data_IF_915357454089
#
_entry.id   IF_915357454089
#
_cell.length_a   1.000
_cell.length_b   1.000
_cell.length_c   1.000
_cell.angle_alpha   90.00
_cell.angle_beta   90.00
_cell.angle_gamma   90.00
#
_symmetry.space_group_name_H-M   'P 1'
#
loop_
_entity.id
_entity.type
_entity.pdbx_description
1 polymer ?
#
# COMPACT_ATOMS: atom_id res chain seq x y z
N UNK A 1 47.53 -63.41 -17.86
CA UNK A 1 47.33 -63.63 -19.27
C UNK A 1 45.50 -63.44 -19.17
N UNK A 2 45.01 -62.66 -19.52
CA UNK A 2 44.61 -61.22 -20.02
C UNK A 2 43.20 -62.30 -21.37
N UNK A 3 42.68 -61.30 -21.32
CA UNK A 3 41.93 -61.48 -22.58
C UNK A 3 40.51 -62.56 -22.66
N UNK A 4 38.93 -62.64 -22.72
CA UNK A 4 38.27 -61.31 -23.48
C UNK A 4 36.94 -61.64 -23.39
N UNK A 5 36.47 -60.41 -23.05
CA UNK A 5 34.93 -59.98 -23.50
C UNK A 5 33.96 -60.77 -24.05
N UNK A 6 33.07 -60.87 -23.99
CA UNK A 6 31.91 -61.10 -24.80
C UNK A 6 30.39 -60.55 -24.98
N UNK A 7 30.12 -59.36 -24.56
CA UNK A 7 29.32 -58.69 -25.29
C UNK A 7 27.31 -58.77 -24.69
N UNK A 8 27.30 -58.22 -23.80
CA UNK A 8 25.77 -57.85 -23.05
C UNK A 8 25.23 -57.39 -24.20
N UNK A 9 23.87 -58.00 -24.72
CA UNK A 9 22.99 -57.86 -25.24
C UNK A 9 21.94 -56.99 -24.55
N UNK A 10 21.45 -55.81 -24.64
CA UNK A 10 21.08 -55.02 -24.47
C UNK A 10 19.64 -54.90 -24.84
N UNK A 11 18.77 -55.92 -23.61
CA UNK A 11 17.39 -55.65 -22.98
C UNK A 11 16.63 -54.26 -22.40
N UNK A 12 16.30 -53.53 -23.24
CA UNK A 12 15.86 -52.46 -22.64
C UNK A 12 14.21 -53.03 -21.96
N UNK A 13 14.38 -52.64 -20.69
CA UNK A 13 12.53 -52.33 -20.24
C UNK A 13 12.62 -50.99 -19.70
N UNK A 14 11.69 -50.56 -20.41
CA UNK A 14 11.75 -48.95 -20.14
C UNK A 14 10.49 -49.03 -18.45
N UNK A 15 11.22 -48.93 -17.52
CA UNK A 15 10.15 -48.85 -16.29
C UNK A 15 10.42 -47.60 -15.68
N UNK A 16 9.40 -46.64 -16.42
CA UNK A 16 9.01 -45.05 -15.70
C UNK A 16 8.45 -45.72 -14.23
N UNK A 17 9.29 -45.81 -13.34
CA UNK A 17 8.72 -45.81 -11.73
C UNK A 17 7.84 -43.95 -11.77
N UNK A 18 7.00 -43.89 -11.95
CA UNK A 18 6.09 -43.01 -11.57
C UNK A 18 6.33 -42.55 -10.20
N UNK A 19 7.19 -41.35 -9.32
CA UNK A 19 7.05 -41.31 -8.38
C UNK A 19 5.78 -40.26 -8.00
N UNK A 20 4.71 -41.28 -7.68
CA UNK A 20 3.80 -40.57 -6.70
C UNK A 20 3.81 -39.95 -5.22
N UNK A 21 4.69 -38.72 -5.40
CA UNK A 21 4.33 -38.26 -4.27
C UNK A 21 3.15 -37.60 -3.79
N UNK A 22 2.82 -37.77 -2.85
CA UNK A 22 1.43 -37.46 -1.99
C UNK A 22 1.85 -36.21 -1.12
N UNK A 23 2.20 -35.68 -1.55
CA UNK A 23 2.34 -33.96 -1.14
C UNK A 23 1.20 -34.00 0.06
N UNK A 24 1.52 -34.09 1.25
CA UNK A 24 -0.19 -33.43 1.95
C UNK A 24 -0.18 -32.12 1.93
N UNK A 25 -1.16 -32.10 1.63
CA UNK A 25 -1.72 -30.37 1.13
C UNK A 25 -2.55 -30.05 2.63
N UNK A 26 -1.03 -29.58 3.56
CA UNK A 26 -1.25 -28.57 4.30
C UNK A 26 -2.00 -27.78 4.01
N UNK A 27 -4.04 -27.74 4.23
CA UNK A 27 -4.43 -26.23 3.86
C UNK A 27 -4.45 -25.44 5.64
N UNK A 28 -3.05 -24.65 5.47
CA UNK A 28 -2.94 -23.54 6.53
C UNK A 28 -4.79 -22.65 6.28
N UNK A 29 -5.48 -23.13 7.52
CA UNK A 29 -6.43 -21.75 7.64
C UNK A 29 -5.87 -20.46 8.12
N UNK A 30 -4.88 -19.87 6.97
CA UNK A 30 -4.80 -18.57 6.89
C UNK A 30 -5.90 -17.72 7.45
N UNK A 31 -6.49 -17.57 8.68
CA UNK A 31 -6.88 -16.49 9.45
C UNK A 31 -7.01 -15.23 8.36
N UNK A 32 -7.76 -15.32 7.58
CA UNK A 32 -8.34 -13.65 7.10
C UNK A 32 -8.13 -13.00 8.44
N UNK A 33 -7.32 -12.20 8.92
CA UNK A 33 -7.48 -11.06 9.95
C UNK A 33 -7.83 -10.13 8.97
N UNK A 34 -9.74 -9.83 9.02
CA UNK A 34 -10.43 -8.86 8.65
C UNK A 34 -9.42 -7.49 8.65
N UNK A 35 -8.71 -7.08 7.79
CA UNK A 35 -8.10 -5.79 8.15
C UNK A 35 -9.28 -4.85 8.46
N UNK A 36 -9.36 -4.45 9.45
CA UNK A 36 -10.39 -2.76 9.60
C UNK A 36 -9.62 -1.82 8.37
N UNK A 37 -11.42 -1.16 7.96
CA UNK A 37 -10.69 -0.79 6.88
C UNK A 37 -10.08 0.45 7.18
N UNK A 38 -8.83 0.70 6.59
CA UNK A 38 -8.33 2.11 7.15
C UNK A 38 -8.49 3.15 7.05
N UNK A 39 -9.72 3.38 6.22
CA UNK A 39 -10.43 4.55 6.15
C UNK A 39 -11.19 5.13 6.79
N UNK A 40 -10.72 5.91 7.85
CA UNK A 40 -11.76 6.36 8.74
C UNK A 40 -11.78 8.25 8.72
N UNK A 41 -13.03 8.84 8.59
CA UNK A 41 -13.38 10.08 8.92
C UNK A 41 -12.66 10.58 9.92
N UNK A 42 -12.56 10.14 10.62
CA UNK A 42 -11.79 10.96 12.00
C UNK A 42 -10.81 11.42 11.70
N UNK A 43 -9.89 10.67 11.12
CA UNK A 43 -8.18 11.33 11.04
C UNK A 43 -8.63 12.94 10.33
N UNK A 44 -9.73 12.76 9.29
CA UNK A 44 -10.20 14.72 8.69
C UNK A 44 -11.04 14.97 9.83
N UNK A 45 -11.66 14.56 10.75
CA UNK A 45 -12.23 15.23 11.86
C UNK A 45 -11.07 16.39 12.90
N UNK A 46 -9.52 15.31 12.85
CA UNK A 46 -9.26 15.84 13.92
C UNK A 46 -8.22 17.02 13.10
N UNK A 47 -8.48 17.47 11.80
CA UNK A 47 -7.36 18.56 11.11
C UNK A 47 -8.35 19.98 11.58
N UNK A 48 -7.33 20.88 11.42
CA UNK A 48 -7.63 22.33 11.84
C UNK A 48 -8.76 22.77 11.33
N UNK A 49 -9.80 23.64 11.59
CA UNK A 49 -11.12 23.60 10.78
C UNK A 49 -10.82 24.10 9.08
N UNK A 50 -9.90 25.04 8.87
CA UNK A 50 -9.62 26.33 7.77
C UNK A 50 -9.28 24.63 6.34
N UNK A 51 -8.58 23.80 7.32
CA UNK A 51 -7.54 22.36 6.54
C UNK A 51 -8.17 21.48 6.00
N UNK A 52 -9.27 20.85 7.36
CA UNK A 52 -10.61 20.45 7.07
C UNK A 52 -11.20 20.74 5.99
N UNK A 53 -11.90 21.85 5.75
CA UNK A 53 -12.45 22.32 5.05
C UNK A 53 -12.19 22.48 3.35
N UNK A 54 -10.76 22.71 3.31
CA UNK A 54 -10.32 22.43 1.78
C UNK A 54 -9.83 20.96 1.61
N UNK A 55 -9.96 20.29 2.05
CA UNK A 55 -10.38 18.59 1.92
C UNK A 55 -11.19 18.56 1.91
N UNK A 56 -12.33 18.51 2.76
CA UNK A 56 -13.61 18.35 2.42
C UNK A 56 -14.17 18.85 0.89
N UNK A 57 -14.09 20.02 0.35
CA UNK A 57 -14.25 20.89 -0.85
C UNK A 57 -13.64 19.85 -2.00
N UNK A 58 -12.15 19.71 -1.99
CA UNK A 58 -11.74 18.80 -2.82
C UNK A 58 -12.41 17.35 -3.13
N UNK A 59 -12.62 16.96 -2.13
CA UNK A 59 -13.69 15.80 -1.99
C UNK A 59 -15.18 15.77 -2.64
N UNK A 60 -15.82 17.02 -2.73
CA UNK A 60 -17.41 17.26 -3.43
C UNK A 60 -17.99 16.53 -2.29
N UNK A 61 -17.49 16.35 -0.99
CA UNK A 61 -18.30 15.22 -0.05
C UNK A 61 -17.84 14.98 1.40
N UNK A 62 -17.51 13.77 1.60
CA UNK A 62 -17.44 13.22 2.79
C UNK A 62 -16.02 12.66 2.53
N UNK A 63 -15.03 13.20 2.84
CA UNK A 63 -13.67 12.26 2.93
C UNK A 63 -13.39 11.36 4.17
N UNK A 64 -12.68 10.50 3.18
CA UNK A 64 -11.83 9.35 4.86
C UNK A 64 -10.57 9.22 4.70
N UNK A 65 -9.85 9.28 5.63
CA UNK A 65 -8.43 9.22 5.09
C UNK A 65 -7.83 8.31 6.22
N UNK A 66 -6.67 7.57 5.66
CA UNK A 66 -5.23 6.97 6.84
C UNK A 66 -4.97 7.53 7.46
N UNK A 67 -4.44 6.47 8.34
CA UNK A 67 -3.78 6.86 9.67
C UNK A 67 -2.52 8.16 9.64
N UNK A 68 -2.00 8.16 8.11
CA UNK A 68 -0.37 9.15 8.39
C UNK A 68 -1.19 10.11 6.84
N UNK A 69 -2.14 10.19 6.70
CA UNK A 69 -3.07 11.61 6.05
C UNK A 69 -2.71 12.67 6.87
N UNK A 70 -1.90 13.03 7.33
CA UNK A 70 -1.82 14.61 8.38
C UNK A 70 -0.32 14.11 9.19
N UNK A 71 0.68 14.70 8.45
CA UNK A 71 1.97 15.02 9.91
C UNK A 71 2.36 15.85 10.30
N UNK A 72 2.62 15.86 11.40
CA UNK A 72 2.66 17.54 11.87
C UNK A 72 4.09 17.74 12.64
N UNK A 73 4.66 18.87 11.86
CA UNK A 73 5.75 18.91 11.94
C UNK A 73 6.45 20.39 13.11
N UNK A 74 7.64 20.78 13.07
CA UNK A 74 7.55 22.15 13.99
C UNK A 74 6.82 22.24 14.99
N UNK A 75 6.46 21.37 15.89
CA UNK A 75 5.50 21.68 16.96
C UNK A 75 4.64 21.46 16.61
N UNK A 76 3.56 21.13 15.56
CA UNK A 76 2.69 21.39 15.02
C UNK A 76 2.45 22.51 14.23
N UNK A 77 3.27 23.61 14.02
CA UNK A 77 3.29 24.42 13.02
C UNK A 77 3.41 24.35 11.97
N UNK A 78 3.74 23.35 11.38
CA UNK A 78 3.69 22.48 10.28
C UNK A 78 2.88 21.64 10.02
N UNK A 79 1.81 21.50 8.97
CA UNK A 79 0.81 19.96 8.72
C UNK A 79 1.36 19.93 7.39
N UNK A 80 2.24 18.65 6.98
CA UNK A 80 2.11 18.14 5.94
C UNK A 80 1.04 17.36 5.73
N UNK A 81 0.18 17.18 4.17
CA UNK A 81 -1.37 16.44 4.18
C UNK A 81 -0.51 15.36 2.86
N UNK A 82 -1.23 14.34 2.65
CA UNK A 82 -0.08 13.27 2.04
C UNK A 82 -1.58 12.48 1.52
N UNK A 83 -1.85 13.18 0.07
CA UNK A 83 -3.15 12.91 -0.77
C UNK A 83 -3.06 11.21 -0.95
N UNK A 84 -2.25 10.52 -1.08
CA UNK A 84 -2.17 8.78 -0.84
C UNK A 84 -2.76 8.31 -0.32
N UNK A 85 -3.28 9.28 0.98
CA UNK A 85 -3.85 8.27 1.96
C UNK A 85 -5.18 8.95 1.96
N UNK A 86 -5.64 9.48 0.90
CA UNK A 86 -6.99 10.33 1.24
C UNK A 86 -7.72 9.59 0.36
N UNK A 87 -9.08 9.19 0.29
CA UNK A 87 -10.38 8.72 -0.36
C UNK A 87 -11.69 9.53 -0.38
N UNK A 88 -11.78 9.67 -1.35
CA UNK A 88 -13.09 10.45 -1.88
C UNK A 88 -14.13 9.68 -2.31
N UNK A 89 -15.50 9.63 -2.09
CA UNK A 89 -16.60 8.90 -2.60
C UNK A 89 -17.05 9.14 -4.19
N UNK A 90 -16.12 10.04 -4.71
CA UNK A 90 -16.40 9.92 -5.98
C UNK A 90 -15.35 9.81 -6.65
N UNK A 91 -14.09 8.94 -6.07
CA UNK A 91 -12.71 8.88 -6.68
C UNK A 91 -11.54 9.43 -6.70
N UNK A 92 -10.49 9.21 -6.14
CA UNK A 92 -9.64 10.28 -5.76
C UNK A 92 -8.09 10.41 -6.92
N UNK A 93 -8.37 11.82 -7.93
CA UNK A 93 -7.19 11.66 -8.81
C UNK A 93 -5.86 12.97 -7.83
N UNK A 94 -5.54 12.20 -7.09
CA UNK A 94 -4.86 13.13 -6.37
C UNK A 94 -3.02 12.21 -7.00
N UNK A 95 -3.27 11.36 -7.34
CA UNK A 95 -1.75 11.00 -8.02
C UNK A 95 -1.88 10.66 -9.65
N UNK A 96 -0.27 11.50 -9.97
CA UNK A 96 0.29 11.17 -11.19
C UNK A 96 1.04 10.57 -11.59
N UNK A 97 1.64 10.41 -12.64
CA UNK A 97 2.99 10.07 -13.27
C UNK A 97 4.09 10.50 -12.48
N UNK A 98 3.89 11.76 -11.61
CA UNK A 98 5.00 12.59 -11.30
C UNK A 98 5.33 11.43 -9.46
N UNK A 99 3.76 10.93 -8.83
CA UNK A 99 3.70 10.35 -7.30
C UNK A 99 2.20 11.31 -6.88
N UNK A 100 1.84 11.27 -5.73
CA UNK A 100 0.83 11.52 -5.21
C UNK A 100 0.96 12.99 -4.65
N UNK A 101 -0.08 14.04 -4.55
CA UNK A 101 -0.06 15.04 -4.29
C UNK A 101 0.10 15.44 -2.21
N UNK A 102 0.92 16.19 -2.15
CA UNK A 102 1.48 16.81 -0.87
C UNK A 102 1.42 18.08 -0.91
N UNK A 103 0.45 18.83 0.18
CA UNK A 103 0.41 19.99 0.64
C UNK A 103 0.66 20.23 2.16
N UNK A 104 1.86 21.25 2.05
CA UNK A 104 1.94 21.61 3.31
C UNK A 104 1.38 23.20 3.89
N UNK A 105 0.88 23.21 5.58
CA UNK A 105 0.09 24.48 5.61
C UNK A 105 1.30 24.46 6.91
N UNK A 106 1.13 26.55 6.72
CA UNK A 106 1.94 26.92 7.76
C UNK A 106 0.93 27.57 8.86
N UNK A 107 0.86 27.10 10.79
CA UNK A 107 -0.10 27.82 11.67
C UNK A 107 0.62 29.59 11.51
N UNK A 108 -0.70 30.26 10.95
CA UNK A 108 -0.58 31.97 11.03
C UNK A 108 -1.59 31.84 12.33
N UNK A 109 -1.61 32.55 13.89
CA UNK A 109 -2.24 32.66 14.51
C UNK A 109 -3.01 31.73 14.89
N UNK A 110 -4.61 31.69 14.46
CA UNK A 110 -5.86 31.02 14.61
C UNK A 110 -5.91 29.91 13.42
N UNK A 111 -4.98 30.24 12.18
CA UNK A 111 -5.68 29.98 10.80
C UNK A 111 -4.27 29.05 10.35
N UNK A 112 -4.65 28.06 9.97
CA UNK A 112 -3.50 27.41 8.97
C UNK A 112 -3.89 27.84 7.47
N UNK A 113 -1.89 28.06 6.87
CA UNK A 113 -2.29 28.77 5.72
C UNK A 113 -1.45 28.01 4.56
N UNK A 114 -2.14 27.63 3.72
CA UNK A 114 -1.42 26.39 2.04
C UNK A 114 -0.49 27.09 2.12
N UNK A 115 1.19 26.89 2.13
CA UNK A 115 2.74 27.45 1.99
C UNK A 115 3.27 26.06 0.34
N UNK A 116 2.88 25.44 0.23
CA UNK A 116 3.57 24.51 -0.67
C UNK A 116 2.83 23.68 -1.23
N UNK A 117 2.58 23.15 -2.91
CA UNK A 117 1.93 21.75 -3.06
C UNK A 117 2.67 21.37 -4.11
N UNK A 118 2.60 20.41 -3.56
CA UNK A 118 3.70 19.42 -5.04
C UNK A 118 3.41 17.87 -5.21
N UNK A 119 3.76 17.55 -6.11
CA UNK A 119 3.77 16.07 -6.03
C UNK A 119 5.03 15.48 -5.92
N UNK A 120 4.90 14.30 -5.25
CA UNK A 120 5.98 13.70 -5.06
C UNK A 120 5.56 12.17 -4.65
N UNK A 121 6.97 11.25 -5.22
CA UNK A 121 6.75 10.37 -4.28
C UNK A 121 6.44 10.18 -2.92
N UNK A 122 5.57 9.03 -2.29
CA UNK A 122 5.18 8.64 -1.09
C UNK A 122 6.64 8.70 -0.01
N UNK A 123 6.82 9.52 1.09
CA UNK A 123 7.76 9.26 1.72
C UNK A 123 7.59 7.74 2.85
N UNK A 124 7.98 6.63 2.30
CA UNK A 124 7.51 5.58 3.11
C UNK A 124 8.80 5.58 3.97
#
# INVERSE_FOLDING_TARGET
MEAGMLNIRTLCPAIAAALLVATPQAFGLGSQVGHDDPWNSEHIDRLPPNVRSAVTRMCGGSPRAAHYFATYLDHSRIIRLHFEHLHCDNGGGFCNSAGCLHQEYVGTGSQYRLIKSYYGRGDD
#
